data_IF_683441272413
#
_entry.id   IF_683441272413
#
_cell.length_a   1.000
_cell.length_b   1.000
_cell.length_c   1.000
_cell.angle_alpha   90.00
_cell.angle_beta   90.00
_cell.angle_gamma   90.00
#
_symmetry.space_group_name_H-M   'P 1'
#
loop_
_entity.id
_entity.type
_entity.pdbx_description
1 polymer ?
#
# COMPACT_ATOMS: atom_id res chain seq x y z
N UNK A 1 9.27 -8.26 8.61
CA UNK A 1 8.16 -8.61 7.61
C UNK A 1 6.86 -7.73 7.66
N UNK A 2 6.44 -7.28 9.02
CA UNK A 2 5.79 -6.42 9.39
C UNK A 2 5.23 -5.32 8.30
N UNK A 3 6.29 -4.19 8.38
CA UNK A 3 6.13 -2.81 7.50
C UNK A 3 6.13 -3.01 6.04
N UNK A 4 6.60 -4.51 5.64
CA UNK A 4 6.21 -4.87 4.32
C UNK A 4 4.67 -4.85 4.22
N UNK A 5 4.55 -6.34 4.71
CA UNK A 5 3.42 -6.54 4.94
C UNK A 5 2.11 -5.21 4.76
N UNK A 6 1.87 -4.44 5.51
CA UNK A 6 1.24 -3.06 5.71
C UNK A 6 1.33 -1.85 4.44
N UNK A 7 2.64 -1.98 4.29
CA UNK A 7 2.93 -1.33 2.89
C UNK A 7 1.99 -1.63 1.32
N UNK A 8 2.18 -2.89 1.10
CA UNK A 8 1.15 -3.66 0.30
C UNK A 8 0.19 -3.73 0.68
N UNK A 9 -0.25 -3.58 1.68
CA UNK A 9 -1.81 -3.62 2.06
C UNK A 9 -2.73 -2.45 1.91
N UNK A 10 -1.75 -1.14 1.90
CA UNK A 10 -2.38 0.18 1.45
C UNK A 10 -1.89 0.18 0.12
N UNK A 11 -1.11 -0.07 -0.71
CA UNK A 11 -0.83 -0.61 -2.23
C UNK A 11 -1.95 -1.13 -2.76
N UNK A 12 -2.15 -2.31 -2.67
CA UNK A 12 -3.16 -3.48 -2.77
C UNK A 12 -5.03 -2.67 -2.41
N UNK A 13 -5.33 -1.51 -1.41
CA UNK A 13 -6.32 -1.75 -0.77
C UNK A 13 -6.26 -0.33 -1.39
N UNK A 14 -5.68 1.02 -1.34
CA UNK A 14 -5.99 2.47 -1.72
C UNK A 14 -6.85 1.71 -3.41
N UNK A 15 -6.38 1.59 -4.76
CA UNK A 15 -6.84 1.60 -5.47
C UNK A 15 -8.14 0.66 -6.22
N UNK A 16 -8.08 -0.67 -5.18
CA UNK A 16 -9.56 -1.40 -5.01
C UNK A 16 -10.43 -0.53 -4.06
N UNK A 17 -10.08 0.36 -3.16
CA UNK A 17 -11.50 1.17 -2.82
C UNK A 17 -11.55 2.51 -3.67
N UNK A 18 -10.72 2.81 -4.39
CA UNK A 18 -11.06 4.15 -5.58
C UNK A 18 -11.81 3.46 -6.10
N UNK A 19 -11.80 2.26 -6.64
CA UNK A 19 -12.26 1.74 -8.36
C UNK A 19 -13.66 0.99 -7.47
N UNK A 20 -13.73 0.63 -6.72
CA UNK A 20 -14.76 -0.10 -6.03
C UNK A 20 -14.98 -1.59 -5.95
N UNK A 21 -13.94 -1.70 -6.36
CA UNK A 21 -13.60 -3.10 -6.12
C UNK A 21 -13.65 -3.96 -4.59
N UNK A 22 -13.80 -4.98 -4.63
CA UNK A 22 -13.12 -5.77 -3.68
C UNK A 22 -12.20 -5.65 -3.08
N UNK A 23 -11.15 -5.34 -2.27
CA UNK A 23 -10.07 -5.47 -1.68
C UNK A 23 -9.40 -7.13 -1.29
N UNK A 24 -8.49 -7.31 -2.50
CA UNK A 24 -7.89 -9.06 -1.83
C UNK A 24 -7.15 -9.33 -0.70
N UNK A 25 -7.49 -10.01 -0.26
CA UNK A 25 -7.37 -10.28 0.96
C UNK A 25 -6.13 -11.57 0.66
N UNK A 26 -4.88 -10.69 1.81
CA UNK A 26 -3.81 -11.54 1.56
C UNK A 26 -3.29 -12.09 2.79
N UNK A 27 -2.73 -13.29 2.98
CA UNK A 27 -2.13 -13.99 4.81
C UNK A 27 -1.27 -13.26 5.07
N UNK A 28 -0.99 -12.64 6.07
CA UNK A 28 0.22 -12.53 6.50
C UNK A 28 0.76 -13.50 7.46
N UNK A 29 1.25 -14.64 6.78
CA UNK A 29 2.42 -15.88 7.09
C UNK A 29 3.47 -15.88 6.34
N UNK A 30 4.20 -14.72 5.73
CA UNK A 30 5.30 -15.03 5.16
C UNK A 30 6.37 -14.61 6.51
N UNK A 31 6.93 -15.64 6.06
CA UNK A 31 8.65 -16.48 6.89
C UNK A 31 9.96 -15.81 6.41
N UNK A 32 10.19 -15.25 5.40
CA UNK A 32 10.94 -15.63 4.30
C UNK A 32 11.25 -14.09 3.86
N UNK A 33 12.34 -13.67 3.07
CA UNK A 33 12.42 -12.58 2.23
C UNK A 33 11.89 -13.16 0.68
N UNK A 34 12.23 -14.74 0.54
CA UNK A 34 11.28 -14.59 -1.24
C UNK A 34 9.97 -14.90 -0.66
N UNK A 35 9.39 -15.05 0.78
CA UNK A 35 7.88 -15.10 0.54
C UNK A 35 7.66 -13.26 0.37
N UNK A 36 7.97 -11.94 1.29
CA UNK A 36 8.00 -11.11 1.25
C UNK A 36 8.10 -10.70 -0.17
N UNK A 37 9.13 -10.94 -0.83
CA UNK A 37 9.47 -10.66 -2.32
C UNK A 37 8.27 -10.92 -3.38
N UNK A 38 7.48 -11.92 -2.82
CA UNK A 38 6.29 -12.62 -4.23
C UNK A 38 5.10 -12.14 -3.33
N UNK A 39 4.88 -11.54 -2.28
CA UNK A 39 3.91 -10.60 -1.77
C UNK A 39 3.77 -9.20 -2.76
N UNK A 40 5.29 -8.65 -2.89
CA UNK A 40 5.63 -7.42 -3.49
C UNK A 40 5.01 -8.10 -4.95
N UNK A 41 5.75 -8.90 -5.64
CA UNK A 41 5.21 -9.17 -7.07
C UNK A 41 3.82 -9.31 -7.38
N UNK A 42 3.05 -9.88 -5.99
CA UNK A 42 1.75 -9.93 -6.23
C UNK A 42 1.05 -8.77 -5.89
N UNK A 43 1.10 -8.17 -5.19
CA UNK A 43 1.00 -6.49 -5.62
C UNK A 43 0.90 -5.86 -6.61
N UNK A 44 1.89 -5.66 -6.69
CA UNK A 44 2.62 -5.18 -8.22
C UNK A 44 1.56 -5.53 -9.45
N UNK A 45 1.34 -7.33 -9.31
CA UNK A 45 0.38 -7.71 -10.31
C UNK A 45 -1.26 -7.48 -10.45
N UNK A 46 -1.57 -7.34 -9.26
CA UNK A 46 -2.68 -6.77 -8.93
C UNK A 46 -3.27 -5.18 -9.50
N UNK A 47 -2.08 -4.52 -9.01
CA UNK A 47 -1.88 -2.99 -9.79
C UNK A 47 -1.92 -3.04 -11.18
N UNK A 48 -1.15 -3.51 -11.57
CA UNK A 48 -1.33 -3.88 -13.20
C UNK A 48 -2.91 -4.11 -13.77
N UNK A 49 -3.99 -4.24 -13.14
CA UNK A 49 -5.28 -4.88 -13.17
C UNK A 49 -6.13 -3.80 -13.25
N UNK A 50 -5.86 -2.72 -13.00
CA UNK A 50 -6.26 -0.81 -12.87
C UNK A 50 -5.75 -0.36 -14.04
N UNK A 51 -6.96 0.23 -15.03
CA UNK A 51 -7.27 0.92 -15.98
C UNK A 51 -7.47 2.19 -15.51
N UNK A 52 -7.19 3.76 -16.03
CA UNK A 52 -7.80 4.70 -15.86
C UNK A 52 -8.96 5.28 -15.60
N UNK A 53 -9.69 4.24 -16.48
CA UNK A 53 -11.26 4.29 -16.53
C UNK A 53 -11.70 3.71 -15.45
N UNK A 54 -10.85 2.67 -14.62
CA UNK A 54 -11.41 2.21 -13.36
C UNK A 54 -11.84 3.26 -11.92
N UNK A 55 -10.51 4.70 -12.74
CA UNK A 55 -9.97 5.32 -10.90
C UNK A 55 -11.73 6.62 -11.51
N UNK A 56 -12.22 6.72 -12.91
CA UNK A 56 -13.09 7.92 -13.11
C UNK A 56 -14.35 8.30 -11.93
N UNK A 57 -13.94 9.49 -11.25
CA UNK A 57 -15.07 9.44 -10.26
C UNK A 57 -14.63 9.10 -9.24
N UNK A 58 -13.78 8.49 -8.78
CA UNK A 58 -12.90 8.39 -7.74
C UNK A 58 -12.40 9.26 -6.81
N UNK A 59 -12.32 10.35 -7.26
CA UNK A 59 -12.64 11.46 -6.47
C UNK A 59 -13.51 12.26 -4.93
N UNK A 60 -14.24 11.78 -5.47
CA UNK A 60 -15.48 12.33 -4.88
C UNK A 60 -16.55 10.86 -4.41
N UNK A 61 -16.16 9.74 -4.30
CA UNK A 61 -16.53 8.57 -3.92
C UNK A 61 -16.11 8.53 -2.66
N UNK A 62 -17.34 8.07 -1.98
CA UNK A 62 -17.33 7.81 -0.30
C UNK A 62 -16.75 6.71 -0.27
N UNK A 63 -15.67 6.31 0.66
CA UNK A 63 -14.87 5.75 1.30
C UNK A 63 -15.51 5.39 2.94
N UNK A 64 -15.50 3.95 2.84
CA UNK A 64 -16.37 3.83 3.98
C UNK A 64 -15.05 2.80 4.70
N UNK A 65 -14.36 3.30 5.84
CA UNK A 65 -13.41 2.30 6.68
C UNK A 65 -13.96 2.02 8.12
N UNK A 66 -13.57 0.76 8.21
CA UNK A 66 -13.65 0.25 9.87
C UNK A 66 -12.24 0.08 10.89
N UNK A 67 -12.15 1.06 11.34
CA UNK A 67 -11.38 0.84 12.10
C UNK A 67 -11.18 0.35 14.16
N UNK A 68 -11.51 -0.53 14.09
CA UNK A 68 -12.12 -1.34 15.36
C UNK A 68 -13.62 -1.23 15.16
N UNK A 69 -13.74 -0.10 16.15
CA UNK A 69 -15.02 -0.10 16.70
C UNK A 69 -15.16 1.73 15.80
N UNK A 70 -14.56 1.90 15.16
CA UNK A 70 -14.96 3.67 14.63
C UNK A 70 -15.37 3.24 13.15
N UNK A 71 -15.78 3.97 12.88
CA UNK A 71 -16.45 3.85 11.36
C UNK A 71 -16.13 5.64 10.96
N UNK A 72 -15.51 5.61 9.30
CA UNK A 72 -15.44 6.86 9.00
C UNK A 72 -15.61 6.65 7.66
N UNK A 73 -16.10 8.00 7.32
CA UNK A 73 -16.46 7.55 5.41
C UNK A 73 -15.38 9.14 5.20
N UNK A 74 -15.21 9.01 3.74
CA UNK A 74 -14.27 10.19 3.26
C UNK A 74 -14.14 10.36 2.17
N UNK A 75 -14.32 11.33 0.84
CA UNK A 75 -14.11 11.35 -0.31
C UNK A 75 -12.83 10.73 -0.76
N UNK A 76 -12.64 9.77 -1.77
CA UNK A 76 -11.43 9.34 -2.48
C UNK A 76 -10.15 10.30 -2.40
N UNK A 77 -10.43 11.40 -2.91
CA UNK A 77 -9.25 12.27 -3.15
C UNK A 77 -8.57 12.12 -1.50
N UNK A 78 -9.65 12.50 -0.57
CA UNK A 78 -9.28 13.08 0.60
C UNK A 78 -9.03 11.58 1.48
N UNK A 79 -9.23 10.12 1.26
CA UNK A 79 -8.43 9.13 1.33
C UNK A 79 -6.89 8.70 0.91
N UNK A 80 -7.15 9.30 -0.37
CA UNK A 80 -5.73 8.69 -0.76
C UNK A 80 -4.60 10.03 -0.07
N UNK A 81 -4.94 10.62 -0.70
CA UNK A 81 -3.70 11.79 0.02
C UNK A 81 -3.29 11.90 1.78
N UNK A 82 -4.50 11.87 2.31
CA UNK A 82 -4.65 12.08 4.10
C UNK A 82 -4.53 10.68 4.67
N UNK A 83 -4.75 9.58 3.68
CA UNK A 83 -5.01 8.17 4.74
C UNK A 83 -3.99 7.28 4.30
N UNK A 84 -4.33 7.22 2.91
CA UNK A 84 -3.57 5.82 2.30
C UNK A 84 -2.41 6.24 1.48
N UNK A 85 -2.32 7.29 1.49
CA UNK A 85 -0.61 7.00 0.79
C UNK A 85 0.82 7.62 1.98
N UNK A 86 0.02 8.80 2.66
CA UNK A 86 0.57 8.77 4.47
C UNK A 86 1.30 7.38 4.84
N UNK A 87 0.16 6.49 4.99
CA UNK A 87 0.65 5.44 5.75
C UNK A 87 1.40 4.55 4.68
N UNK A 88 1.64 4.33 3.31
CA UNK A 88 2.65 3.75 2.48
C UNK A 88 3.84 3.87 2.51
N UNK A 89 3.94 5.44 1.97
CA UNK A 89 5.55 6.02 2.62
C UNK A 89 5.94 5.83 4.22
N UNK A 90 5.02 6.14 5.16
CA UNK A 90 5.20 5.53 6.25
C UNK A 90 5.85 4.08 6.35
N UNK A 91 5.44 3.47 6.12
CA UNK A 91 5.68 1.48 6.61
C UNK A 91 6.92 1.29 5.24
N UNK A 92 6.98 1.95 3.90
CA UNK A 92 8.15 1.54 2.97
C UNK A 92 9.31 2.48 4.27
N UNK A 93 9.18 3.76 4.09
CA UNK A 93 10.47 4.43 4.85
C UNK A 93 10.66 3.76 6.25
N UNK A 94 9.79 3.25 6.90
CA UNK A 94 10.47 2.42 8.25
C UNK A 94 11.04 0.82 7.72
N UNK A 95 10.42 0.44 6.92
CA UNK A 95 11.08 -1.10 6.33
C UNK A 95 12.83 -0.46 5.87
N UNK A 96 12.78 0.25 5.01
CA UNK A 96 13.85 1.02 4.36
C UNK A 96 14.94 1.48 5.90
N UNK A 97 14.62 2.05 6.59
CA UNK A 97 15.49 2.55 7.98
C UNK A 97 15.89 1.19 8.86
N UNK A 98 14.88 0.21 9.19
CA UNK A 98 15.51 -0.81 9.69
C UNK A 98 16.48 -1.61 8.79
N UNK A 99 16.49 -1.52 7.42
CA UNK A 99 17.47 -2.43 6.67
C UNK A 99 18.52 -1.56 6.83
N UNK A 100 18.80 -0.09 6.84
CA UNK A 100 19.69 0.70 6.79
C UNK A 100 20.33 0.69 8.13
N UNK A 101 19.62 1.30 9.24
CA UNK A 101 19.94 0.67 10.57
C UNK A 101 21.15 -0.63 11.28
N UNK A 102 20.50 -1.80 10.64
CA UNK A 102 21.51 -2.89 10.07
C UNK A 102 22.70 -3.24 9.56
N UNK A 103 23.21 -2.16 8.66
CA UNK A 103 23.76 -2.05 8.03
C UNK A 103 23.47 -2.45 6.48
N UNK A 104 22.84 -2.76 5.66
CA UNK A 104 22.56 -2.64 4.39
C UNK A 104 22.56 -1.58 4.35
N UNK A 105 23.68 -1.40 3.12
CA UNK A 105 24.74 0.13 2.10
C UNK A 105 23.11 0.53 1.56
N UNK A 106 21.86 1.01 1.99
CA UNK A 106 20.94 1.59 1.26
C UNK A 106 21.20 3.35 0.96
N UNK A 107 20.90 4.00 -0.02
CA UNK A 107 21.11 5.04 -0.46
C UNK A 107 19.84 5.66 -0.41
N UNK A 108 19.54 7.16 -0.43
CA UNK A 108 17.87 7.74 -1.23
C UNK A 108 18.07 7.77 -2.28
N UNK A 109 19.11 7.90 -3.07
CA UNK A 109 18.54 7.50 -4.35
C UNK A 109 18.34 6.05 -4.69
N UNK A 110 18.63 4.80 -4.19
CA UNK A 110 17.67 3.51 -4.12
C UNK A 110 16.45 3.50 -3.54
N UNK A 111 16.33 4.46 -2.62
CA UNK A 111 14.72 5.27 -2.17
C UNK A 111 13.73 5.84 -3.02
N UNK A 112 14.18 6.68 -3.96
CA UNK A 112 13.34 7.58 -4.62
C UNK A 112 13.31 6.36 -5.98
N UNK A 113 14.05 5.69 -6.36
CA UNK A 113 13.99 5.05 -7.74
C UNK A 113 14.75 5.42 -8.59
N UNK A 114 16.41 5.19 -8.23
CA UNK A 114 16.91 5.59 -9.69
C UNK A 114 16.30 5.20 -10.72
N UNK A 115 16.04 6.66 -11.57
CA UNK A 115 15.23 5.86 -12.70
C UNK A 115 16.37 5.81 -13.98
#
# INVERSE_FOLDING_TARGET
TRQVQIATDHAKGAPSRLAGREVPKYEDNEASFADLQARIAKTVDHLATFSAADMDGSDDRMIELKLGQREFSMAGMQYLLYLAMPNFYFHVTTAYDILRHNGVPLSKAIFMGSR
#
